data_IF_493226452520
#
_entry.id   IF_493226452520
#
_cell.length_a   1.000
_cell.length_b   1.000
_cell.length_c   1.000
_cell.angle_alpha   90.00
_cell.angle_beta   90.00
_cell.angle_gamma   90.00
#
_symmetry.space_group_name_H-M   'P 1'
#
loop_
_entity.id
_entity.type
_entity.pdbx_description
1 polymer ?
#
# COMPACT_ATOMS: atom_id res chain seq x y z
N UNK A 1 -11.24 27.63 -12.40
CA UNK A 1 -10.97 27.26 -11.30
C UNK A 1 -10.58 27.90 -9.92
N UNK A 2 -11.42 27.81 -9.01
CA UNK A 2 -11.25 27.98 -7.70
C UNK A 2 -9.47 27.60 -7.33
N UNK A 3 -9.04 28.05 -6.46
CA UNK A 3 -7.79 27.54 -6.11
C UNK A 3 -7.92 27.43 -4.29
N UNK A 4 -7.89 26.10 -4.58
CA UNK A 4 -8.35 25.39 -2.99
C UNK A 4 -7.20 26.20 -1.88
N UNK A 5 -8.01 26.40 -0.96
CA UNK A 5 -6.69 27.25 0.22
C UNK A 5 -6.21 25.79 0.77
N UNK A 6 -5.01 26.37 0.91
CA UNK A 6 -3.67 25.93 1.16
C UNK A 6 -3.81 24.94 2.34
N UNK A 7 -3.94 23.96 2.46
CA UNK A 7 -4.51 23.35 4.05
C UNK A 7 -2.83 23.13 4.36
N UNK A 8 -2.70 23.91 5.53
CA UNK A 8 -1.31 23.35 6.23
C UNK A 8 -1.15 21.94 6.27
N UNK A 9 0.57 21.99 6.06
CA UNK A 9 0.68 20.92 6.00
C UNK A 9 1.16 19.56 7.32
N UNK A 10 0.96 20.43 8.42
CA UNK A 10 0.67 20.24 9.75
C UNK A 10 -0.33 19.06 9.99
N UNK A 11 -0.30 18.00 10.49
CA UNK A 11 -1.00 16.91 10.69
C UNK A 11 -1.37 17.60 12.13
N UNK A 12 -2.98 17.10 12.35
CA UNK A 12 -3.41 17.70 13.85
C UNK A 12 -2.71 17.18 14.87
N UNK A 13 -2.36 17.90 16.04
CA UNK A 13 -1.78 17.62 17.12
C UNK A 13 -2.31 15.98 17.89
N UNK A 14 -3.73 15.63 17.60
CA UNK A 14 -4.30 14.00 17.87
C UNK A 14 -3.93 13.09 16.96
N UNK A 15 -3.89 13.50 15.87
CA UNK A 15 -3.07 12.10 14.85
C UNK A 15 -1.67 12.05 14.76
N UNK A 16 -1.32 13.31 15.56
CA UNK A 16 0.47 12.97 15.37
C UNK A 16 0.51 12.14 16.94
N UNK A 17 -0.58 12.34 17.91
CA UNK A 17 -0.24 11.54 18.68
C UNK A 17 -0.49 9.98 18.57
N UNK A 18 -1.58 9.58 18.05
CA UNK A 18 -1.89 8.26 17.73
C UNK A 18 -1.01 7.74 16.59
N UNK A 19 -0.21 8.83 15.58
CA UNK A 19 0.83 8.39 14.44
C UNK A 19 2.10 7.76 15.69
N UNK A 20 2.13 8.49 16.55
CA UNK A 20 3.20 8.30 17.89
C UNK A 20 2.87 7.48 18.88
N UNK A 21 2.28 6.56 18.97
CA UNK A 21 1.50 5.61 19.57
C UNK A 21 2.30 4.03 19.10
N UNK A 22 2.77 3.52 20.27
CA UNK A 22 3.48 2.50 20.04
C UNK A 22 2.48 1.41 19.27
N UNK A 23 2.94 1.02 18.48
CA UNK A 23 1.62 -0.10 17.79
C UNK A 23 1.49 -1.35 18.58
N UNK A 24 0.24 -0.78 19.21
CA UNK A 24 -0.37 -2.38 20.26
C UNK A 24 -0.18 -3.66 19.39
N UNK A 25 -0.41 -4.64 20.34
CA UNK A 25 -0.06 -6.12 19.28
C UNK A 25 -1.11 -5.99 18.41
N UNK A 26 -0.58 -6.46 16.84
CA UNK A 26 -1.33 -6.74 15.94
C UNK A 26 -2.30 -7.41 16.17
N UNK A 27 -3.41 -6.74 15.39
CA UNK A 27 -4.45 -7.30 15.53
C UNK A 27 -4.29 -8.91 14.54
N UNK A 28 -4.80 -10.25 14.94
CA UNK A 28 -4.68 -11.18 14.59
C UNK A 28 -5.12 -10.95 12.88
N UNK A 29 -4.39 -10.97 12.04
CA UNK A 29 -4.83 -10.36 11.05
C UNK A 29 -5.33 -11.93 10.10
N UNK A 30 -6.50 -12.38 10.45
CA UNK A 30 -7.13 -13.56 9.71
C UNK A 30 -7.43 -13.59 8.59
N UNK A 31 -7.56 -11.91 7.73
CA UNK A 31 -7.44 -11.86 6.46
C UNK A 31 -5.94 -12.70 5.64
N UNK A 32 -4.68 -12.36 6.66
CA UNK A 32 -3.47 -13.04 6.32
C UNK A 32 -3.16 -14.51 6.33
N UNK A 33 -4.30 -15.18 7.43
CA UNK A 33 -4.30 -16.68 6.74
C UNK A 33 -5.51 -16.87 5.24
N UNK A 34 -6.19 -15.75 4.19
CA UNK A 34 -6.61 -15.88 3.39
C UNK A 34 -5.17 -15.82 2.35
N UNK A 35 -4.66 -16.63 2.13
CA UNK A 35 -3.52 -16.23 1.04
C UNK A 35 -4.51 -15.59 0.07
N UNK A 36 -3.00 -14.87 -1.41
CA UNK A 36 -4.08 -14.16 -2.36
C UNK A 36 -5.32 -15.40 -2.98
N UNK A 37 -6.13 -14.33 -3.71
CA UNK A 37 -7.69 -15.27 -3.89
C UNK A 37 -7.00 -15.80 -5.19
N UNK A 38 -6.89 -16.93 -5.83
CA UNK A 38 -6.48 -17.03 -7.22
C UNK A 38 -7.35 -16.54 -8.53
N UNK A 39 -8.85 -15.66 -8.05
CA UNK A 39 -9.54 -15.35 -8.51
C UNK A 39 -9.57 -13.69 -8.87
N UNK A 40 -9.44 -13.11 -9.95
CA UNK A 40 -9.36 -11.41 -10.00
C UNK A 40 -10.68 -11.08 -9.04
N UNK A 41 -10.08 -9.78 -8.62
CA UNK A 41 -11.20 -8.72 -8.71
C UNK A 41 -12.24 -8.68 -10.49
N UNK A 42 -13.90 -9.01 -9.46
CA UNK A 42 -14.68 -8.51 -10.90
C UNK A 42 -14.12 -7.63 -11.24
N UNK A 43 -14.06 -6.63 -11.64
CA UNK A 43 -13.29 -5.27 -12.69
C UNK A 43 -12.22 -5.63 -12.97
N UNK A 44 -11.45 -6.69 -12.59
CA UNK A 44 -10.43 -6.96 -13.94
C UNK A 44 -10.53 -8.17 -14.17
N UNK A 45 -9.94 -8.32 -15.75
CA UNK A 45 -10.42 -9.55 -16.54
C UNK A 45 -9.27 -11.08 -15.97
N UNK A 46 -9.16 -11.73 -16.02
CA UNK A 46 -8.76 -13.25 -15.69
C UNK A 46 -7.50 -13.34 -16.48
N UNK A 47 -7.06 -13.15 -17.54
CA UNK A 47 -5.96 -12.37 -17.97
C UNK A 47 -5.04 -11.86 -17.70
N UNK A 48 -5.59 -10.04 -17.37
CA UNK A 48 -4.97 -9.35 -16.87
C UNK A 48 -4.38 -9.57 -15.43
N UNK A 49 -5.09 -10.04 -14.67
CA UNK A 49 -4.89 -10.25 -13.29
C UNK A 49 -3.61 -11.54 -13.46
N UNK A 50 -3.35 -12.42 -14.64
CA UNK A 50 -2.54 -13.55 -13.98
C UNK A 50 -0.73 -12.78 -14.77
N UNK A 51 -1.35 -11.22 -16.03
CA UNK A 51 0.15 -11.18 -16.21
C UNK A 51 1.05 -10.15 -14.80
N UNK A 52 -0.07 -9.93 -13.88
CA UNK A 52 -0.01 -8.73 -12.51
C UNK A 52 0.85 -9.98 -11.46
N UNK A 53 0.47 -11.03 -11.94
CA UNK A 53 0.69 -12.45 -10.86
C UNK A 53 2.50 -12.61 -11.15
N UNK A 54 2.90 -12.78 -12.27
CA UNK A 54 4.11 -12.70 -12.99
C UNK A 54 5.30 -11.91 -12.77
N UNK A 55 6.09 -13.07 -12.13
CA UNK A 55 7.54 -12.34 -11.99
C UNK A 55 7.80 -11.40 -12.67
N UNK A 56 8.05 -10.25 -12.58
CA UNK A 56 9.15 -9.45 -13.48
C UNK A 56 10.66 -9.41 -12.75
N UNK A 57 11.41 -9.88 -13.52
CA UNK A 57 12.94 -9.69 -13.52
C UNK A 57 13.62 -8.69 -13.06
N UNK A 58 13.86 -7.99 -11.95
CA UNK A 58 14.17 -6.92 -11.51
C UNK A 58 16.08 -6.55 -11.83
N UNK A 59 16.31 -5.65 -12.66
CA UNK A 59 17.54 -5.65 -13.23
C UNK A 59 18.65 -5.63 -11.43
N UNK A 60 19.03 -5.81 -11.48
CA UNK A 60 20.27 -5.43 -9.81
C UNK A 60 20.59 -4.32 -9.24
N UNK A 61 20.89 -3.35 -10.86
CA UNK A 61 21.30 -2.08 -10.55
C UNK A 61 20.16 -1.48 -9.78
N UNK A 62 18.77 -1.33 -9.78
CA UNK A 62 17.62 -1.27 -10.25
C UNK A 62 17.31 -0.75 -8.41
N UNK A 63 17.76 -1.54 -7.65
CA UNK A 63 17.54 -1.77 -6.02
C UNK A 63 19.01 -0.80 -5.62
N UNK A 64 19.83 -0.45 -6.33
CA UNK A 64 20.90 0.51 -5.53
C UNK A 64 20.17 1.99 -6.02
N UNK A 65 20.16 2.69 -4.58
CA UNK A 65 19.63 4.15 -4.53
C UNK A 65 21.65 4.77 -5.73
N UNK A 66 20.61 5.51 -6.36
CA UNK A 66 21.55 6.58 -7.01
C UNK A 66 22.52 7.53 -6.01
N UNK A 67 23.55 7.39 -5.85
CA UNK A 67 24.11 8.51 -4.87
C UNK A 67 24.91 9.33 -5.47
#
# INVERSE_FOLDING_TARGET
>A
MQPTPELPDEVPVADAVEQLRERSEAPIDEEAAAGPSDNPPLEVSPADWQEQLETVELDPDDDLPDD
#
